data_IF_045484351669
#
_entry.id   IF_045484351669
#
_cell.length_a   1.000
_cell.length_b   1.000
_cell.length_c   1.000
_cell.angle_alpha   90.00
_cell.angle_beta   90.00
_cell.angle_gamma   90.00
#
_symmetry.space_group_name_H-M   'P 1'
#
loop_
_entity.id
_entity.type
_entity.pdbx_description
1 polymer ?
#
# COMPACT_ATOMS: atom_id res chain seq x y z
N UNK A 1 -37.47 -11.10 47.52
CA UNK A 1 -36.00 -10.73 47.04
C UNK A 1 -35.08 -11.70 46.44
N UNK A 2 -35.11 -12.11 45.08
CA UNK A 2 -34.40 -13.37 45.12
C UNK A 2 -32.97 -13.06 44.64
N UNK A 3 -32.30 -13.82 46.00
CA UNK A 3 -30.98 -13.92 46.24
C UNK A 3 -29.95 -14.94 45.36
N UNK A 4 -29.28 -13.84 44.52
CA UNK A 4 -28.63 -14.80 43.63
C UNK A 4 -27.14 -14.81 44.26
N UNK A 5 -26.65 -16.16 44.24
CA UNK A 5 -25.28 -16.62 44.35
C UNK A 5 -24.38 -15.49 43.81
N UNK A 6 -23.18 -15.04 44.76
CA UNK A 6 -21.94 -14.74 43.91
C UNK A 6 -21.25 -15.29 42.77
N UNK A 7 -21.07 -17.06 42.92
CA UNK A 7 -20.30 -17.47 42.30
C UNK A 7 -21.32 -17.60 40.61
N UNK A 8 -22.96 -17.33 40.80
CA UNK A 8 -23.40 -17.62 39.47
C UNK A 8 -23.05 -16.50 38.57
N UNK A 9 -23.26 -15.45 39.14
CA UNK A 9 -23.01 -13.95 38.61
C UNK A 9 -21.34 -13.87 37.79
N UNK A 10 -20.68 -14.30 38.70
CA UNK A 10 -19.21 -14.30 38.16
C UNK A 10 -19.04 -15.43 37.00
N UNK A 11 -20.05 -16.56 37.01
CA UNK A 11 -19.69 -17.81 36.18
C UNK A 11 -20.54 -16.67 34.74
N UNK A 12 -21.42 -16.30 34.73
CA UNK A 12 -22.29 -15.60 33.61
C UNK A 12 -21.17 -14.07 33.10
N UNK A 13 -20.46 -13.61 34.09
CA UNK A 13 -19.52 -12.27 33.55
C UNK A 13 -18.34 -13.24 32.80
N UNK A 14 -18.20 -14.40 33.54
CA UNK A 14 -16.90 -14.80 32.46
C UNK A 14 -17.80 -15.50 31.12
N UNK A 15 -18.39 -16.44 30.85
CA UNK A 15 -19.10 -16.77 29.68
C UNK A 15 -19.60 -15.73 28.48
N UNK A 16 -19.84 -14.66 29.60
CA UNK A 16 -19.72 -13.31 28.54
C UNK A 16 -18.96 -12.95 28.02
N UNK A 17 -17.33 -12.50 28.82
CA UNK A 17 -16.27 -12.20 28.41
C UNK A 17 -15.90 -13.41 27.52
N UNK A 18 -16.11 -14.84 27.42
CA UNK A 18 -15.73 -15.56 27.08
C UNK A 18 -15.95 -15.49 25.14
N UNK A 19 -17.71 -15.22 25.14
CA UNK A 19 -18.15 -14.96 23.80
C UNK A 19 -17.96 -13.31 23.78
N UNK A 20 -17.34 -12.50 23.95
CA UNK A 20 -16.85 -11.40 23.43
C UNK A 20 -15.83 -11.64 22.70
N UNK A 21 -14.79 -12.13 23.68
CA UNK A 21 -13.28 -12.95 23.26
C UNK A 21 -13.56 -13.91 21.46
N UNK A 22 -14.64 -14.17 21.08
CA UNK A 22 -14.72 -15.10 20.27
C UNK A 22 -15.71 -14.12 18.62
N UNK A 23 -15.97 -13.36 19.59
CA UNK A 23 -16.61 -12.64 18.80
C UNK A 23 -15.66 -11.71 17.99
N UNK A 24 -15.05 -11.34 19.21
CA UNK A 24 -13.89 -10.19 18.48
C UNK A 24 -12.58 -11.07 17.55
N UNK A 25 -12.61 -12.34 18.14
CA UNK A 25 -11.68 -12.82 17.18
C UNK A 25 -12.18 -13.16 15.80
N UNK A 26 -13.80 -13.23 15.58
CA UNK A 26 -13.79 -13.39 13.66
C UNK A 26 -13.54 -12.37 13.48
N UNK A 27 -14.03 -11.07 14.14
CA UNK A 27 -13.78 -9.61 13.79
C UNK A 27 -12.73 -9.56 13.22
N UNK A 28 -11.67 -9.89 13.75
CA UNK A 28 -10.06 -9.71 13.52
C UNK A 28 -9.79 -10.63 12.13
N UNK A 29 -10.33 -11.94 12.27
CA UNK A 29 -10.07 -12.81 10.86
C UNK A 29 -10.32 -12.28 9.65
N UNK A 30 -11.83 -11.77 9.76
CA UNK A 30 -12.52 -10.54 8.71
C UNK A 30 -11.49 -9.59 8.13
N UNK A 31 -10.95 -8.88 9.55
CA UNK A 31 -9.85 -7.58 9.32
C UNK A 31 -8.77 -8.13 8.64
N UNK A 32 -8.29 -9.45 8.93
CA UNK A 32 -6.77 -9.93 8.28
C UNK A 32 -7.08 -10.29 6.83
N UNK A 33 -8.28 -11.10 6.92
CA UNK A 33 -8.75 -11.23 5.34
C UNK A 33 -8.86 -10.17 4.45
N UNK A 34 -9.76 -9.08 4.73
CA UNK A 34 -9.92 -8.18 4.08
C UNK A 34 -8.09 -7.65 3.61
N UNK A 35 -7.78 -7.22 4.82
CA UNK A 35 -6.55 -6.74 4.18
C UNK A 35 -5.31 -7.47 4.02
N UNK A 36 -5.39 -9.29 3.84
CA UNK A 36 -4.53 -9.37 2.65
C UNK A 36 -4.88 -9.43 1.36
N UNK A 37 -6.32 -9.23 1.01
CA UNK A 37 -6.89 -8.55 -0.46
C UNK A 37 -6.25 -7.70 -0.74
N UNK A 38 -6.38 -6.59 -0.06
CA UNK A 38 -5.80 -4.97 -0.30
C UNK A 38 -4.70 -5.31 -0.54
N UNK A 39 -3.57 -5.88 0.55
CA UNK A 39 -2.08 -5.79 0.31
C UNK A 39 -1.96 -6.39 -1.27
N UNK A 40 -2.66 -7.35 -1.74
CA UNK A 40 -2.76 -8.18 -2.69
C UNK A 40 -2.86 -7.58 -4.24
N UNK A 41 -4.00 -6.51 -3.87
CA UNK A 41 -4.09 -5.49 -5.05
C UNK A 41 -3.55 -4.36 -5.59
N UNK A 42 -2.88 -3.89 -3.92
CA UNK A 42 -1.56 -2.39 -4.02
C UNK A 42 -0.56 -3.30 -4.65
N UNK A 43 -0.33 -4.55 -4.40
CA UNK A 43 1.02 -5.41 -5.17
C UNK A 43 0.42 -5.18 -6.86
N UNK A 44 -0.29 -6.05 -7.15
CA UNK A 44 -0.82 -5.22 -8.62
C UNK A 44 -1.09 -4.08 -9.47
N UNK A 45 -1.32 -3.67 -8.37
CA UNK A 45 -1.48 -1.81 -9.28
C UNK A 45 0.14 -1.24 -9.27
N UNK A 46 1.01 -1.70 -7.98
CA UNK A 46 2.22 -1.11 -7.67
C UNK A 46 3.26 -1.74 -9.24
N UNK A 47 2.99 -3.18 -9.79
CA UNK A 47 3.62 -3.67 -10.37
C UNK A 47 2.49 -2.68 -11.75
N UNK A 48 1.70 -2.60 -12.30
CA UNK A 48 1.33 -1.93 -13.32
C UNK A 48 1.71 -0.91 -13.64
N UNK A 49 2.05 -0.31 -12.57
CA UNK A 49 2.74 1.32 -12.11
C UNK A 49 3.71 1.26 -12.59
N UNK A 50 4.49 0.59 -12.14
CA UNK A 50 6.00 0.71 -12.75
C UNK A 50 6.10 -0.11 -14.05
N UNK A 51 5.81 -0.70 -14.29
CA UNK A 51 5.94 -1.25 -15.33
C UNK A 51 5.32 -0.36 -16.82
N UNK A 52 4.48 0.30 -16.77
CA UNK A 52 4.04 1.87 -16.89
C UNK A 52 5.09 2.90 -17.00
N UNK A 53 5.55 3.17 -15.79
CA UNK A 53 6.70 3.50 -15.64
C UNK A 53 7.73 3.53 -16.18
N UNK A 54 7.92 2.30 -16.59
CA UNK A 54 9.05 1.73 -17.67
C UNK A 54 8.78 2.21 -18.72
N UNK A 55 7.80 1.67 -19.60
CA UNK A 55 7.62 1.89 -20.78
C UNK A 55 7.47 3.24 -20.88
N UNK A 56 7.06 4.62 -20.28
CA UNK A 56 7.43 6.09 -20.28
C UNK A 56 8.74 6.44 -20.37
N UNK A 57 9.57 6.00 -19.41
CA UNK A 57 10.85 6.46 -19.57
C UNK A 57 11.62 5.75 -20.61
N UNK A 58 11.34 4.64 -21.04
CA UNK A 58 12.02 3.95 -22.46
C UNK A 58 11.73 5.10 -23.70
N UNK A 59 10.27 5.86 -23.72
CA UNK A 59 9.56 6.64 -24.63
C UNK A 59 10.89 7.79 -24.57
N UNK A 60 10.61 8.37 -23.35
CA UNK A 60 11.37 9.54 -23.06
C UNK A 60 13.13 9.55 -23.15
N UNK A 61 13.36 8.10 -22.89
CA UNK A 61 15.22 8.00 -23.72
C UNK A 61 15.39 8.28 -25.31
N UNK A 62 13.99 7.71 -25.91
CA UNK A 62 14.23 8.09 -26.86
C UNK A 62 13.60 9.27 -27.81
N UNK A 63 12.93 9.87 -27.63
CA UNK A 63 12.13 11.33 -27.64
C UNK A 63 13.28 12.58 -26.96
N UNK A 64 13.74 12.35 -25.93
CA UNK A 64 14.64 13.59 -25.50
C UNK A 64 15.58 14.23 -26.20
N UNK A 65 16.59 13.11 -26.91
CA UNK A 65 18.02 13.07 -27.83
C UNK A 65 17.58 14.04 -28.99
N UNK A 66 15.97 13.54 -29.53
CA UNK A 66 15.22 14.03 -30.78
C UNK A 66 15.21 15.24 -30.91
N UNK A 67 14.41 15.78 -29.52
CA UNK A 67 14.11 16.82 -28.83
C UNK A 67 15.05 18.13 -29.33
N UNK A 68 16.45 17.44 -28.44
CA UNK A 68 17.12 18.58 -28.18
C UNK A 68 17.61 18.93 -29.91
N UNK A 69 17.91 17.58 -30.65
CA UNK A 69 18.51 19.06 -32.29
C UNK A 69 17.08 19.62 -32.88
N UNK A 70 16.07 19.67 -32.29
CA UNK A 70 15.07 21.14 -32.89
C UNK A 70 15.38 22.10 -32.32
N UNK A 71 15.41 23.46 -33.38
CA UNK A 71 16.07 24.86 -32.96
C UNK A 71 15.49 25.55 -32.60
N UNK A 72 14.14 24.75 -32.34
CA UNK A 72 12.83 25.79 -31.48
C UNK A 72 11.94 24.70 -30.67
N UNK A 73 12.39 24.51 -29.76
CA UNK A 73 11.50 23.73 -28.99
C UNK A 73 10.69 24.41 -27.82
N UNK A 74 9.82 24.48 -27.57
CA UNK A 74 8.82 25.21 -26.37
C UNK A 74 9.65 24.76 -25.31
N UNK A 75 9.85 25.16 -24.22
CA UNK A 75 10.52 24.98 -22.66
C UNK A 75 9.53 24.04 -22.01
N UNK A 76 8.41 24.28 -22.23
CA UNK A 76 7.80 23.56 -21.22
C UNK A 76 7.36 22.02 -21.82
N UNK A 77 7.25 21.93 -23.16
CA UNK A 77 7.85 20.50 -23.38
C UNK A 77 9.09 19.93 -22.79
N UNK A 78 10.38 20.67 -23.14
CA UNK A 78 11.42 20.12 -22.07
C UNK A 78 11.32 19.62 -20.72
N UNK A 79 10.71 21.17 -20.01
CA UNK A 79 10.27 20.80 -18.83
C UNK A 79 9.29 19.34 -18.34
N UNK A 80 8.60 19.23 -18.80
CA UNK A 80 7.10 18.14 -18.82
C UNK A 80 7.99 17.16 -19.49
N UNK A 81 8.59 16.22 -20.32
CA UNK A 81 9.34 15.35 -20.58
C UNK A 81 10.40 15.30 -19.58
N UNK A 82 11.37 16.07 -18.80
CA UNK A 82 12.23 15.64 -17.31
C UNK A 82 11.12 15.46 -16.11
N UNK A 83 10.01 16.35 -16.16
CA UNK A 83 9.32 16.04 -14.73
C UNK A 83 8.67 14.68 -15.06
N UNK A 84 8.48 14.17 -16.50
CA UNK A 84 8.02 12.44 -16.30
C UNK A 84 8.83 12.08 -16.19
N UNK A 85 10.30 12.27 -16.74
CA UNK A 85 11.25 11.03 -16.55
C UNK A 85 11.73 10.91 -15.15
N UNK A 86 11.46 12.28 -14.15
CA UNK A 86 12.09 12.40 -13.18
C UNK A 86 11.04 11.23 -12.31
N UNK A 87 9.58 12.09 -12.97
CA UNK A 87 8.70 11.11 -11.96
C UNK A 87 8.69 9.10 -12.24
N UNK A 88 8.76 8.88 -13.48
CA UNK A 88 8.76 7.34 -13.66
C UNK A 88 10.07 6.75 -13.22
N UNK A 89 11.47 7.50 -13.19
CA UNK A 89 12.61 6.82 -12.77
C UNK A 89 12.16 6.37 -10.85
N UNK A 90 11.66 7.97 -10.27
CA UNK A 90 11.07 7.70 -8.51
C UNK A 90 10.74 6.30 -8.47
N UNK A 91 9.47 6.03 -9.37
CA UNK A 91 8.49 5.03 -9.26
C UNK A 91 9.41 3.46 -9.04
N UNK A 92 10.33 3.56 -10.25
CA UNK A 92 11.43 2.31 -11.06
C UNK A 92 12.39 2.43 -9.37
N UNK A 93 12.88 3.65 -9.16
CA UNK A 93 13.70 3.24 -8.18
C UNK A 93 13.81 2.98 -6.82
N UNK A 94 12.03 3.08 -6.49
CA UNK A 94 10.88 2.75 -5.05
C UNK A 94 10.76 1.40 -5.53
N UNK A 95 10.92 0.76 -6.82
CA UNK A 95 10.36 -0.91 -6.95
C UNK A 95 10.46 -1.48 -5.65
N UNK A 96 11.63 -1.69 -5.54
CA UNK A 96 12.61 -2.90 -5.07
C UNK A 96 11.99 -2.65 -3.25
N UNK A 97 12.25 -1.63 -2.80
CA UNK A 97 12.03 -1.35 -1.61
C UNK A 97 9.83 -1.46 -1.74
N UNK A 98 9.13 -0.85 -2.41
CA UNK A 98 7.98 -1.09 -2.08
C UNK A 98 7.97 -2.71 -2.34
N UNK A 99 7.69 -3.39 -3.08
CA UNK A 99 7.62 -4.81 -3.52
C UNK A 99 8.07 -5.39 -2.04
N UNK A 100 9.11 -5.28 -1.33
CA UNK A 100 9.70 -5.39 0.09
C UNK A 100 8.37 -5.21 0.78
N UNK A 101 8.11 -3.61 0.77
CA UNK A 101 7.06 -3.45 2.11
C UNK A 101 5.96 -4.29 1.77
N UNK A 102 5.29 -4.64 0.52
CA UNK A 102 4.01 -5.08 0.44
C UNK A 102 4.09 -7.09 0.75
N UNK A 103 5.23 -7.17 0.47
CA UNK A 103 5.61 -8.84 1.00
C UNK A 103 5.79 -9.06 2.36
N UNK A 104 6.56 -8.12 3.01
CA UNK A 104 6.82 -7.86 4.29
C UNK A 104 5.09 -7.65 4.93
N UNK A 105 4.31 -6.94 4.96
CA UNK A 105 3.18 -6.72 5.14
C UNK A 105 1.83 -8.17 4.87
N UNK A 106 2.42 -8.17 4.03
CA UNK A 106 1.46 -9.68 3.40
C UNK A 106 2.09 -10.59 4.64
N UNK A 107 3.42 -11.49 4.55
CA UNK A 107 3.83 -11.85 6.07
C UNK A 107 3.36 -11.68 6.96
N UNK A 108 3.20 -10.11 7.30
CA UNK A 108 2.93 -9.97 8.91
C UNK A 108 1.59 -10.68 9.15
N UNK A 109 0.28 -9.98 8.24
CA UNK A 109 -0.59 -10.49 8.09
C UNK A 109 -1.02 -12.15 8.08
N UNK A 110 -0.80 -12.67 7.42
CA UNK A 110 -0.78 -14.28 7.42
C UNK A 110 -0.16 -14.68 9.10
N UNK A 111 1.03 -14.47 9.17
CA UNK A 111 1.58 -14.70 10.61
C UNK A 111 0.56 -13.97 12.09
N UNK A 112 -0.09 -13.30 11.85
CA UNK A 112 -0.48 -12.39 12.56
C UNK A 112 0.86 -11.62 13.75
N UNK A 113 1.45 -11.66 13.19
CA UNK A 113 3.14 -10.42 13.17
C UNK A 113 2.59 -9.04 13.29
N UNK A 114 2.00 -8.62 14.28
CA UNK A 114 2.12 -7.29 14.39
C UNK A 114 3.10 -6.44 14.03
N UNK A 115 4.31 -6.53 14.70
CA UNK A 115 5.65 -5.94 14.69
C UNK A 115 5.90 -5.21 13.33
N UNK A 116 5.84 -6.81 12.77
CA UNK A 116 5.93 -6.18 10.91
C UNK A 116 4.79 -5.73 10.45
N UNK A 117 3.27 -5.58 11.04
CA UNK A 117 2.08 -4.60 10.30
C UNK A 117 2.33 -3.06 10.44
N UNK A 118 3.32 -2.68 11.62
CA UNK A 118 3.41 -1.51 12.42
C UNK A 118 4.82 -1.05 11.84
N UNK A 119 5.74 -1.62 11.73
CA UNK A 119 7.27 -1.04 11.20
C UNK A 119 6.93 -0.03 9.57
N UNK A 120 6.41 -1.01 8.64
CA UNK A 120 5.76 -0.48 7.54
C UNK A 120 4.73 0.21 7.25
N UNK A 121 4.02 1.12 8.50
CA UNK A 121 2.92 2.06 8.13
C UNK A 121 3.27 3.28 7.35
N UNK A 122 4.65 3.90 7.69
CA UNK A 122 5.40 5.10 7.01
C UNK A 122 5.62 5.01 4.95
N UNK A 123 6.14 3.34 4.92
CA UNK A 123 6.38 3.04 3.63
C UNK A 123 5.49 2.67 2.72
N UNK A 124 3.68 2.54 2.98
CA UNK A 124 2.49 1.94 2.63
C UNK A 124 2.17 3.68 2.85
N UNK A 125 2.20 4.53 2.89
CA UNK A 125 1.71 6.00 3.38
C UNK A 125 2.81 6.76 1.95
N UNK A 126 4.27 6.42 2.00
CA UNK A 126 4.87 6.82 0.84
C UNK A 126 3.85 6.07 -0.43
N UNK A 127 4.21 5.16 -0.52
CA UNK A 127 3.67 4.84 -1.70
C UNK A 127 2.37 5.38 -1.93
N UNK A 128 1.37 5.27 -0.86
CA UNK A 128 -0.12 6.22 -1.52
C UNK A 128 0.29 6.99 -1.87
N UNK A 129 1.37 8.38 -1.36
CA UNK A 129 1.62 9.76 -2.35
C UNK A 129 2.18 9.17 -3.38
N UNK A 130 3.13 8.34 -3.64
CA UNK A 130 3.43 8.49 -5.07
C UNK A 130 2.75 7.79 -6.05
N UNK A 131 1.61 7.01 -5.79
CA UNK A 131 0.41 6.36 -6.58
C UNK A 131 -0.08 7.93 -6.96
N UNK A 132 -0.56 8.61 -5.73
CA UNK A 132 -1.44 9.91 -6.19
C UNK A 132 -0.70 11.23 -6.53
N UNK A 133 0.66 10.89 -6.95
CA UNK A 133 1.07 12.20 -7.80
C UNK A 133 1.44 11.64 -9.33
N UNK A 134 1.60 10.57 -9.36
CA UNK A 134 1.00 9.62 -10.80
C UNK A 134 -0.50 10.22 -11.50
N UNK A 135 -1.68 10.40 -10.65
CA UNK A 135 -2.77 10.76 -11.25
C UNK A 135 -2.60 11.79 -11.72
N UNK A 136 -3.57 12.25 -13.04
CA UNK A 136 -3.61 13.80 -13.77
C UNK A 136 -4.16 14.48 -12.35
N UNK A 137 -4.22 15.57 -12.26
CA UNK A 137 -4.74 16.61 -11.70
C UNK A 137 -6.24 16.97 -12.41
N UNK A 138 -7.14 16.92 -11.69
CA UNK A 138 -8.58 17.18 -12.41
C UNK A 138 -8.80 18.19 -12.45
#
# INVERSE_FOLDING_TARGET
>A
MNYTKFSSKLTGSLDQISKMIEDNAKMIDSIQEVSLELTGSIGALHTLTVKYAGIANQVLDVLLPLMQKIPLIPPKLTQFAADLERLTQKIIDGQAATSKTIADVRSGLQTGDVSKLQGHTAELQSLTRTLNSILPAK
#
